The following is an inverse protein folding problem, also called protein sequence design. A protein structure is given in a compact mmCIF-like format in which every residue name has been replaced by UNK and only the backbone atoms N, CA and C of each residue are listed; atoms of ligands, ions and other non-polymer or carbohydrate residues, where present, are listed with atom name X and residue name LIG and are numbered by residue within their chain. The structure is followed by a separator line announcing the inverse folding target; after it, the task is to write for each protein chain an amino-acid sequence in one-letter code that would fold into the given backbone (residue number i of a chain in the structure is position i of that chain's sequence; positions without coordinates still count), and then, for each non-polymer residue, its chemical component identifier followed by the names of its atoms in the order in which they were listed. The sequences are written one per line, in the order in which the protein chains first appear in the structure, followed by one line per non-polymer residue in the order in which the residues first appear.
data_IF_787743499281
#
_entry.id   IF_787743499281
#
_cell.length_a   1.000
_cell.length_b   1.000
_cell.length_c   1.000
_cell.angle_alpha   90.00
_cell.angle_beta   90.00
_cell.angle_gamma   90.00
#
_symmetry.space_group_name_H-M   'P 1'
#
loop_
_entity.id
_entity.type
_entity.pdbx_description
1 polymer ?
#
# COMPACT_ATOMS: atom_id res chain seq x y z
N UNK A 1 4.84 -13.92 31.29
CA UNK A 1 6.03 -13.32 32.42
C UNK A 1 5.62 -12.08 31.76
N UNK A 2 5.11 -11.18 32.42
CA UNK A 2 5.09 -9.59 31.79
C UNK A 2 6.61 -8.77 32.26
N UNK A 3 7.33 -8.31 31.22
CA UNK A 3 8.65 -7.85 31.25
C UNK A 3 8.26 -5.86 31.05
N UNK A 4 7.08 -5.85 31.14
CA UNK A 4 6.99 -4.53 30.85
C UNK A 4 6.30 -3.81 31.72
N UNK A 5 6.05 -4.40 33.37
CA UNK A 5 5.30 -4.05 33.97
C UNK A 5 6.03 -2.65 35.16
N UNK A 6 7.23 -2.39 34.98
CA UNK A 6 7.58 -1.47 35.88
C UNK A 6 8.52 -0.27 35.22
N UNK A 7 8.48 0.52 34.65
CA UNK A 7 9.19 1.53 34.20
C UNK A 7 8.37 2.88 34.39
N UNK A 8 8.82 3.88 35.49
CA UNK A 8 7.69 5.19 35.54
C UNK A 8 7.75 5.70 34.76
N UNK A 9 6.80 6.64 34.66
CA UNK A 9 6.83 7.76 33.25
C UNK A 9 7.98 8.58 33.13
N UNK A 10 9.22 8.58 32.48
CA UNK A 10 10.05 9.02 32.40
C UNK A 10 9.28 9.32 30.80
N UNK A 11 9.05 10.74 30.42
CA UNK A 11 8.35 11.31 29.36
C UNK A 11 8.78 10.84 27.95
N UNK A 12 8.01 9.84 27.71
CA UNK A 12 7.96 8.98 26.14
C UNK A 12 7.79 10.40 25.58
N UNK A 13 8.80 10.53 24.53
CA UNK A 13 9.14 11.92 23.67
C UNK A 13 7.44 11.64 23.07
N UNK A 14 7.17 13.08 23.01
CA UNK A 14 5.52 13.17 22.32
C UNK A 14 5.67 13.51 20.59
N UNK A 15 6.77 13.36 20.15
CA UNK A 15 7.11 13.48 18.86
C UNK A 15 7.83 12.19 18.13
N UNK A 16 7.41 12.19 16.90
CA UNK A 16 8.13 10.75 16.07
C UNK A 16 9.62 11.13 16.05
N UNK A 17 10.09 12.19 15.45
CA UNK A 17 11.89 12.43 15.79
C UNK A 17 12.27 11.90 17.72
N UNK A 18 11.82 12.76 18.05
CA UNK A 18 12.55 12.11 19.76
C UNK A 18 12.09 10.49 20.04
N UNK A 19 11.60 10.01 19.89
CA UNK A 19 11.31 8.54 19.68
C UNK A 19 12.44 7.72 18.88
N UNK A 20 12.35 8.37 18.10
CA UNK A 20 13.64 7.42 16.91
C UNK A 20 14.98 7.73 17.57
N UNK A 21 15.21 8.84 17.93
CA UNK A 21 16.43 9.69 18.72
C UNK A 21 16.85 8.70 19.73
N UNK A 22 16.06 8.39 20.46
CA UNK A 22 16.05 7.95 21.55
C UNK A 22 16.26 6.22 21.04
N UNK A 23 15.34 5.77 20.31
CA UNK A 23 16.13 3.90 19.98
C UNK A 23 16.84 3.93 19.27
N UNK A 24 17.30 5.02 18.97
CA UNK A 24 18.61 5.35 17.88
C UNK A 24 19.65 4.68 18.80
N UNK A 25 19.77 5.78 19.25
CA UNK A 25 20.66 5.70 20.96
C UNK A 25 21.56 4.02 20.98
N UNK A 26 20.11 3.44 21.84
CA UNK A 26 20.36 1.87 22.25
C UNK A 26 20.18 0.62 21.22
N UNK A 27 19.73 1.59 19.88
CA UNK A 27 19.41 0.10 18.77
C UNK A 27 20.39 0.42 17.84
N UNK A 28 21.65 0.55 18.17
CA UNK A 28 22.41 0.74 17.09
C UNK A 28 22.97 -0.34 16.07
N UNK A 29 22.66 -1.57 16.59
CA UNK A 29 23.01 -2.63 15.57
C UNK A 29 21.66 -2.83 14.35
N UNK A 30 20.63 -2.10 14.35
CA UNK A 30 19.52 -1.88 13.49
C UNK A 30 20.20 -0.86 12.48
N UNK A 31 19.53 -1.21 11.18
CA UNK A 31 19.79 -0.29 10.24
C UNK A 31 18.85 0.91 10.35
N UNK A 32 18.80 1.59 9.31
CA UNK A 32 18.06 3.36 9.57
C UNK A 32 16.63 3.30 9.30
N UNK A 33 16.34 2.04 8.50
CA UNK A 33 14.56 1.53 8.31
C UNK A 33 14.02 0.79 9.59
N UNK A 34 14.95 -0.03 9.94
CA UNK A 34 14.52 -0.65 11.12
C UNK A 34 14.26 0.35 12.26
N UNK A 35 15.33 1.09 12.53
CA UNK A 35 14.50 2.07 13.33
C UNK A 35 13.69 3.27 13.53
N UNK A 36 13.70 3.58 11.95
CA UNK A 36 12.06 4.41 11.78
C UNK A 36 10.89 3.09 11.54
N UNK A 37 11.15 1.97 11.70
CA UNK A 37 10.21 1.09 12.39
C UNK A 37 9.24 2.03 13.53
N UNK A 38 10.25 2.10 14.48
CA UNK A 38 9.77 3.00 15.50
C UNK A 38 8.52 3.96 15.36
N UNK A 39 7.87 4.14 13.38
CA UNK A 39 6.57 4.45 13.64
C UNK A 39 5.60 3.76 14.20
N UNK A 40 5.85 2.19 14.78
CA UNK A 40 4.79 1.70 15.38
C UNK A 40 4.84 2.28 17.32
N UNK A 41 5.50 2.45 17.42
CA UNK A 41 6.00 3.01 19.05
C UNK A 41 4.99 4.37 18.93
N UNK A 42 5.43 5.44 18.24
CA UNK A 42 4.91 6.65 17.93
C UNK A 42 3.20 6.13 17.82
N UNK A 43 3.01 5.56 16.73
CA UNK A 43 1.67 5.59 16.91
C UNK A 43 0.63 4.57 18.07
N UNK A 44 1.34 3.99 18.44
CA UNK A 44 0.43 3.26 20.10
C UNK A 44 -0.02 2.56 19.65
N UNK A 45 -0.80 1.89 18.30
CA UNK A 45 -1.87 1.02 17.61
C UNK A 45 -1.19 0.68 16.43
N UNK A 46 -0.82 -0.60 16.25
CA UNK A 46 -0.61 -1.35 15.36
C UNK A 46 -1.21 -1.31 13.78
N UNK A 47 -2.45 -1.63 14.05
CA UNK A 47 -3.40 -1.55 13.18
C UNK A 47 -3.69 -0.04 12.62
N UNK A 48 -3.83 1.00 13.24
CA UNK A 48 -3.14 2.45 13.02
C UNK A 48 -2.22 2.59 12.13
N UNK A 49 -1.48 2.37 12.79
CA UNK A 49 0.28 2.13 12.12
C UNK A 49 0.35 1.49 10.56
N UNK A 50 0.01 0.29 11.09
CA UNK A 50 -0.06 -0.40 9.52
C UNK A 50 -1.07 0.18 8.62
N UNK A 51 -2.16 0.92 8.43
CA UNK A 51 -3.22 1.36 8.19
C UNK A 51 -2.33 2.32 7.23
N UNK A 52 -2.30 3.09 8.19
CA UNK A 52 -1.91 4.71 7.99
C UNK A 52 -0.71 4.49 6.57
N UNK A 53 0.12 4.03 6.97
CA UNK A 53 1.56 3.39 5.83
C UNK A 53 1.40 3.25 5.25
N UNK A 54 0.72 1.91 4.95
CA UNK A 54 0.46 1.15 3.83
C UNK A 54 -1.21 2.01 3.03
N UNK A 55 -1.39 2.84 3.15
CA UNK A 55 -2.70 3.66 2.32
C UNK A 55 -1.36 4.90 2.27
N UNK A 56 -1.05 5.86 2.94
CA UNK A 56 0.07 6.82 2.34
C UNK A 56 0.99 6.31 1.49
N UNK A 57 1.38 4.82 1.59
CA UNK A 57 2.40 4.66 0.58
C UNK A 57 1.64 3.98 -1.02
N UNK A 58 0.33 2.94 -0.58
CA UNK A 58 -0.36 3.17 -1.68
C UNK A 58 -0.57 4.37 -2.75
N UNK A 59 -1.32 5.66 -2.20
CA UNK A 59 -1.49 6.46 -2.93
C UNK A 59 -1.14 7.29 -3.66
N UNK A 60 0.54 7.25 -2.66
CA UNK A 60 1.47 8.23 -3.37
C UNK A 60 1.96 7.41 -4.57
N UNK A 61 2.15 6.38 -4.47
CA UNK A 61 2.47 5.55 -5.54
C UNK A 61 1.76 5.10 -6.81
N UNK A 62 0.55 4.69 -6.23
CA UNK A 62 -0.56 4.81 -7.38
C UNK A 62 -1.45 5.78 -8.07
N UNK A 63 -1.14 7.03 -7.89
CA UNK A 63 -1.36 8.50 -7.99
C UNK A 63 -0.02 8.66 -8.59
N UNK A 64 0.80 9.00 -8.35
CA UNK A 64 2.33 9.61 -8.35
C UNK A 64 2.85 8.40 -9.62
N UNK A 65 2.56 7.34 -9.79
CA UNK A 65 3.11 6.36 -11.21
C UNK A 65 2.17 7.26 -12.44
N UNK A 66 1.10 7.79 -12.44
CA UNK A 66 0.13 8.45 -13.41
C UNK A 66 0.54 9.42 -13.51
N UNK A 67 1.22 10.64 -13.32
CA UNK A 67 1.91 11.73 -13.47
C UNK A 67 2.51 11.44 -14.87
N UNK A 68 3.57 10.86 -14.92
CA UNK A 68 4.89 11.20 -15.91
C UNK A 68 3.95 10.78 -16.98
N UNK A 69 3.08 9.82 -16.93
CA UNK A 69 2.46 9.53 -17.98
C UNK A 69 1.43 10.62 -18.87
N UNK A 70 0.36 11.20 -17.26
CA UNK A 70 -0.27 12.35 -17.96
C UNK A 70 0.36 13.47 -18.75
N UNK A 71 1.59 13.71 -17.77
CA UNK A 71 2.86 14.81 -19.04
C UNK A 71 2.76 14.19 -20.21
N UNK A 72 3.35 13.00 -20.34
CA UNK A 72 4.06 12.52 -21.85
C UNK A 72 2.25 12.84 -22.76
N UNK A 73 1.29 12.68 -21.99
CA UNK A 73 -0.06 12.85 -23.11
C UNK A 73 -0.41 14.23 -23.49
N UNK A 74 0.11 15.21 -22.65
CA UNK A 74 0.14 16.55 -23.23
C UNK A 74 1.47 16.64 -24.31
N UNK A 75 2.22 15.69 -24.67
CA UNK A 75 3.53 16.33 -25.40
C UNK A 75 2.94 15.71 -27.22
N UNK A 76 2.41 16.78 -28.05
CA UNK A 76 2.22 15.80 -29.37
C UNK A 76 2.84 14.83 -29.86
N UNK A 77 4.62 14.92 -29.48
CA UNK A 77 5.66 14.19 -30.45
C UNK A 77 5.17 12.61 -29.90
N UNK A 78 4.42 12.42 -29.15
CA UNK A 78 4.41 10.96 -28.38
C UNK A 78 2.94 10.03 -28.63
N UNK A 79 1.99 11.13 -29.30
CA UNK A 79 0.90 10.51 -29.79
C UNK A 79 1.17 9.43 -31.10
N UNK A 80 2.09 9.26 -31.70
CA UNK A 80 2.28 8.23 -32.66
C UNK A 80 2.59 7.17 -31.96
N UNK A 81 2.62 6.65 -30.34
CA UNK A 81 2.49 5.83 -30.05
C UNK A 81 1.80 4.90 -29.41
N UNK A 82 0.80 5.79 -29.72
CA UNK A 82 -0.77 5.02 -29.04
C UNK A 82 -1.27 4.12 -29.68
N UNK A 83 -1.73 2.86 -28.84
CA UNK A 83 -2.07 1.91 -29.29
C UNK A 83 -3.81 1.94 -30.21
N UNK A 84 -4.26 2.82 -28.94
CA UNK A 84 -5.76 3.37 -29.42
C UNK A 84 -5.92 4.57 -29.73
N UNK A 85 -5.20 5.16 -31.38
CA UNK A 85 -5.14 6.65 -31.80
C UNK A 85 -6.32 7.30 -32.03
N UNK A 86 -7.52 6.22 -31.87
CA UNK A 86 -8.92 7.15 -32.47
C UNK A 86 -9.65 7.87 -31.06
N UNK A 87 -8.99 7.39 -29.80
CA UNK A 87 -9.71 7.03 -28.79
C UNK A 87 -9.18 8.09 -27.72
N UNK A 88 -9.17 9.35 -27.79
CA UNK A 88 -8.76 10.15 -27.03
C UNK A 88 -9.31 11.05 -26.18
N UNK A 89 -9.04 10.46 -24.56
CA UNK A 89 -10.05 10.47 -23.70
C UNK A 89 -10.11 12.71 -23.39
N UNK A 90 -11.45 12.82 -23.21
CA UNK A 90 -11.45 14.20 -22.75
C UNK A 90 -11.25 14.51 -21.19
N UNK A 91 -10.79 15.57 -20.88
CA UNK A 91 -10.80 15.93 -19.47
C UNK A 91 -11.63 15.75 -18.90
N UNK A 92 -13.10 15.71 -19.30
CA UNK A 92 -14.47 15.40 -18.68
C UNK A 92 -14.30 14.16 -18.53
N UNK A 93 -14.45 13.38 -19.48
CA UNK A 93 -13.93 11.52 -19.20
C UNK A 93 -12.89 11.09 -18.48
N UNK A 94 -11.59 11.80 -18.57
CA UNK A 94 -10.89 11.30 -17.63
C UNK A 94 -10.97 12.15 -15.23
N UNK A 95 -11.98 13.32 -15.64
CA UNK A 95 -12.15 13.50 -14.38
C UNK A 95 -13.80 12.55 -13.89
N UNK A 96 -14.22 12.06 -14.55
CA UNK A 96 -14.95 11.43 -14.48
C UNK A 96 -14.59 9.85 -13.94
N UNK A 97 -14.06 9.04 -14.89
CA UNK A 97 -12.93 8.46 -14.31
C UNK A 97 -12.26 8.54 -12.75
N UNK A 98 -11.32 9.62 -12.94
CA UNK A 98 -10.91 10.26 -11.79
C UNK A 98 -11.63 10.22 -10.34
N UNK A 99 -13.50 10.25 -10.55
CA UNK A 99 -14.62 9.94 -9.24
C UNK A 99 -14.45 9.08 -8.83
N UNK A 100 -14.59 8.02 -9.76
CA UNK A 100 -15.19 6.58 -9.63
C UNK A 100 -13.75 6.07 -9.26
N UNK A 101 -12.53 5.92 -9.40
CA UNK A 101 -11.10 5.61 -9.20
C UNK A 101 -11.48 6.14 -7.67
N UNK A 102 -11.42 7.48 -7.36
CA UNK A 102 -11.34 7.92 -5.92
C UNK A 102 -12.34 7.01 -4.84
N UNK A 103 -13.71 7.11 -5.44
CA UNK A 103 -14.66 6.46 -4.93
C UNK A 103 -14.50 4.81 -4.21
N UNK A 104 -13.65 4.27 -5.23
CA UNK A 104 -13.67 2.74 -4.89
C UNK A 104 -12.19 2.54 -4.05
N UNK A 105 -11.06 4.12 -4.26
CA UNK A 105 -9.97 3.66 -2.93
C UNK A 105 -11.21 3.97 -1.86
N UNK A 106 -12.13 4.87 -1.51
CA UNK A 106 -12.66 5.12 -0.52
C UNK A 106 -13.46 4.46 -0.26
N UNK A 107 -14.08 3.20 -0.73
CA UNK A 107 -15.35 2.39 -0.57
C UNK A 107 -14.81 0.77 -0.27
N UNK A 108 -13.39 0.54 -0.89
CA UNK A 108 -12.80 -0.87 -1.31
C UNK A 108 -11.71 -0.76 -0.69
N UNK A 109 -10.94 -0.24 -1.08
CA UNK A 109 -9.35 -0.38 -0.79
C UNK A 109 -9.22 0.20 0.92
N UNK A 110 -9.31 1.23 1.39
CA UNK A 110 -9.81 1.74 2.61
C UNK A 110 -9.93 0.53 3.78
N UNK A 111 -11.13 -0.53 3.43
CA UNK A 111 -11.74 -1.01 4.46
C UNK A 111 -10.39 -2.31 4.21
N UNK A 112 -9.53 -2.61 2.88
CA UNK A 112 -9.10 -3.91 2.87
C UNK A 112 -7.54 -3.63 3.76
N UNK A 113 -7.49 -2.38 3.13
CA UNK A 113 -6.38 -1.69 3.61
C UNK A 113 -6.43 -2.18 5.41
N UNK A 114 -7.23 -1.30 6.31
CA UNK A 114 -7.48 -1.61 7.69
C UNK A 114 -7.71 -3.04 7.87
N UNK A 115 -8.42 -4.05 6.99
CA UNK A 115 -8.89 -5.42 7.58
C UNK A 115 -7.23 -6.14 7.37
N UNK A 116 -6.46 -5.61 6.46
CA UNK A 116 -5.01 -6.72 6.24
C UNK A 116 -4.14 -6.61 7.63
N UNK A 117 -3.97 -5.71 8.25
CA UNK A 117 -3.62 -5.91 9.62
C UNK A 117 -4.06 -7.08 10.40
N UNK A 118 -4.94 -7.00 10.82
CA UNK A 118 -5.79 -8.28 11.98
C UNK A 118 -5.30 -8.84 11.29
N UNK A 119 -6.02 -9.53 10.15
CA UNK A 119 -6.15 -10.61 9.17
C UNK A 119 -4.90 -11.28 9.38
N UNK A 120 -3.99 -10.78 8.81
CA UNK A 120 -2.41 -10.63 8.85
C UNK A 120 -1.45 -11.89 9.84
N UNK A 121 -2.07 -10.66 10.74
CA UNK A 121 -1.63 -11.20 12.75
C UNK A 121 -2.18 -12.17 12.90
N UNK A 122 -3.08 -12.52 12.72
CA UNK A 122 -4.16 -13.49 12.78
C UNK A 122 -3.60 -14.96 12.31
N UNK A 123 -2.60 -14.33 11.04
CA UNK A 123 -2.15 -15.66 10.31
C UNK A 123 -0.84 -15.65 11.15
N UNK A 124 -0.53 -15.37 12.07
CA UNK A 124 1.42 -14.92 12.64
C UNK A 124 2.03 -14.15 11.79
N UNK A 125 1.54 -13.26 11.31
CA UNK A 125 2.30 -11.93 10.85
C UNK A 125 3.02 -11.43 11.87
N UNK A 126 4.85 -10.94 11.99
CA UNK A 126 5.66 -10.37 13.05
C UNK A 126 4.94 -8.93 12.12
N UNK A 127 5.23 -7.67 13.40
CA UNK A 127 5.79 -6.62 12.98
C UNK A 127 6.85 -5.98 13.62
N UNK A 128 7.83 -6.78 14.37
CA UNK A 128 8.88 -5.91 14.89
C UNK A 128 10.20 -6.14 14.54
N UNK A 129 10.96 -5.20 14.50
CA UNK A 129 12.53 -5.17 14.24
C UNK A 129 13.39 -6.32 14.72
N UNK A 130 14.70 -6.63 14.08
CA UNK A 130 14.83 -6.70 13.19
C UNK A 130 14.12 -7.41 12.15
N UNK A 131 14.25 -6.67 10.66
CA UNK A 131 13.49 -7.24 9.75
C UNK A 131 14.22 -8.69 9.41
N UNK A 132 13.03 -9.52 8.23
CA UNK A 132 13.51 -10.82 8.10
C UNK A 132 14.64 -11.06 7.27
N UNK A 133 15.19 -12.10 7.39
CA UNK A 133 16.60 -11.93 6.33
C UNK A 133 16.29 -11.52 4.69
N UNK A 134 16.80 -11.36 4.36
CA UNK A 134 16.41 -11.14 2.35
C UNK A 134 16.52 -11.96 2.02
N UNK A 135 17.30 -13.23 2.55
CA UNK A 135 16.58 -14.83 1.64
C UNK A 135 15.13 -15.09 2.29
N UNK A 136 14.77 -14.43 3.27
CA UNK A 136 13.29 -14.88 3.98
C UNK A 136 11.99 -13.88 3.20
N UNK A 137 12.79 -12.96 2.81
CA UNK A 137 11.99 -11.71 1.99
C UNK A 137 11.78 -12.70 0.30
N UNK A 138 13.07 -12.96 0.02
CA UNK A 138 12.90 -13.42 -1.36
C UNK A 138 11.93 -14.29 -1.39
N UNK A 139 12.24 -15.49 -0.74
CA UNK A 139 11.39 -16.81 -0.65
C UNK A 139 10.11 -16.30 -0.64
N UNK A 140 9.64 -15.24 0.37
CA UNK A 140 8.13 -14.96 0.28
C UNK A 140 7.64 -14.55 -0.50
N UNK A 141 8.58 -12.98 -0.84
CA UNK A 141 7.84 -12.34 -2.52
C UNK A 141 7.78 -13.34 -3.42
N UNK A 142 9.07 -14.31 -3.72
CA UNK A 142 8.54 -15.44 -4.67
C UNK A 142 7.17 -16.26 -5.02
N UNK A 143 6.58 -16.53 -3.61
CA UNK A 143 5.83 -17.14 -3.39
C UNK A 143 4.83 -16.45 -3.11
N UNK A 144 4.70 -15.06 -3.02
CA UNK A 144 3.31 -14.25 -3.36
C UNK A 144 3.06 -14.16 -4.80
N UNK A 145 4.42 -13.64 -5.79
CA UNK A 145 3.93 -13.64 -6.92
C UNK A 145 3.62 -14.62 -7.33
N UNK A 146 3.51 -15.80 -7.51
CA UNK A 146 2.78 -16.78 -7.67
C UNK A 146 1.49 -16.85 -7.48
N UNK A 147 1.32 -16.68 -6.03
CA UNK A 147 -0.27 -16.42 -5.59
C UNK A 147 -0.79 -15.93 -6.16
N UNK A 148 -0.01 -15.05 -6.84
CA UNK A 148 -0.87 -13.54 -7.12
C UNK A 148 -1.20 -13.34 -8.08
N UNK A 149 -0.37 -13.50 -9.31
CA UNK A 149 -0.63 -13.85 -10.66
C UNK A 149 -2.00 -14.95 -10.84
N UNK A 150 -1.91 -16.14 -9.98
CA UNK A 150 -2.50 -16.87 -9.99
C UNK A 150 -4.37 -16.60 -9.84
N UNK A 151 -4.28 -16.00 -8.37
CA UNK A 151 -5.17 -14.96 -7.86
C UNK A 151 -5.81 -14.12 -8.83
N UNK A 152 -5.14 -13.41 -9.13
CA UNK A 152 -5.36 -12.18 -10.43
C UNK A 152 -5.92 -12.73 -11.75
N UNK A 153 -5.52 -14.24 -12.24
CA UNK A 153 -5.61 -14.62 -13.76
C UNK A 153 -7.38 -15.05 -13.34
N UNK A 154 -7.52 -16.19 -12.39
CA UNK A 154 -8.63 -16.73 -12.25
C UNK A 154 -9.73 -15.61 -11.75
N UNK A 155 -9.23 -14.71 -10.78
CA UNK A 155 -10.46 -13.69 -10.74
C UNK A 155 -10.57 -12.68 -11.97
N UNK A 156 -9.72 -12.54 -12.41
CA UNK A 156 -9.86 -11.79 -13.82
C UNK A 156 -11.06 -12.30 -14.99
N UNK A 157 -10.85 -13.68 -15.10
CA UNK A 157 -11.55 -14.45 -15.71
C UNK A 157 -12.88 -14.67 -15.13
N UNK A 158 -13.12 -15.39 -14.06
CA UNK A 158 -14.16 -15.09 -13.18
C UNK A 158 -15.78 -13.51 -13.64
N UNK A 159 -14.80 -12.33 -13.47
CA UNK A 159 -14.52 -11.38 -13.85
C UNK A 159 -15.42 -11.18 -15.10
N UNK A 160 -15.29 -11.59 -16.01
CA UNK A 160 -15.90 -11.85 -17.32
C UNK A 160 -17.06 -12.66 -17.59
N UNK A 161 -17.55 -13.18 -16.45
CA UNK A 161 -18.80 -13.96 -16.66
C UNK A 161 -19.88 -13.23 -16.02
N UNK A 162 -21.42 -12.99 -17.19
CA UNK A 162 -22.28 -12.60 -17.05
C UNK A 162 -22.79 -11.31 -16.52
N UNK A 163 -23.37 -11.14 -15.03
CA UNK A 163 -22.97 -10.06 -14.30
C UNK A 163 -21.89 -9.44 -13.74
N UNK A 164 -21.03 -10.04 -13.81
CA UNK A 164 -19.90 -9.48 -12.95
C UNK A 164 -19.28 -8.56 -14.30
N UNK A 165 -19.26 -8.93 -15.17
CA UNK A 165 -18.71 -8.29 -16.78
C UNK A 165 -19.51 -6.90 -16.75
N UNK A 166 -20.75 -7.05 -16.97
CA UNK A 166 -21.77 -5.66 -17.54
C UNK A 166 -21.64 -5.01 -16.31
N UNK A 167 -21.35 -5.30 -15.04
CA UNK A 167 -21.47 -4.25 -13.75
C UNK A 167 -20.29 -4.01 -12.81
N UNK A 168 -19.51 -4.82 -13.10
CA UNK A 168 -17.88 -4.45 -12.81
C UNK A 168 -17.13 -4.31 -13.68
N UNK A 169 -16.54 -5.56 -14.50
CA UNK A 169 -15.27 -5.75 -15.53
C UNK A 169 -15.16 -4.41 -16.41
N UNK A 170 -16.43 -4.09 -16.87
CA UNK A 170 -16.73 -3.63 -18.00
C UNK A 170 -16.50 -2.40 -17.51
N UNK A 171 -16.92 -1.48 -16.78
CA UNK A 171 -16.94 -0.28 -16.17
C UNK A 171 -15.19 0.22 -15.55
N UNK A 172 -14.65 -0.92 -15.26
CA UNK A 172 -12.82 -1.00 -14.82
C UNK A 172 -12.48 -0.74 -15.62
N UNK A 173 -12.48 -1.29 -17.35
CA UNK A 173 -12.11 -1.70 -18.24
C UNK A 173 -12.34 -0.21 -19.23
N UNK A 174 -13.44 0.94 -18.72
CA UNK A 174 -13.52 2.13 -19.44
C UNK A 174 -12.42 3.03 -19.09
#
# INVERSE_FOLDING_TARGET
MDVLSNATISASPDTFLGIYDELSKYNVHLNIFERLWSWYAYMQNDVLATGIMSFVMHEVFYFGRSLPWIIIDQIPYFNKYKIQGNKIPTAAEQWTCTKLDLLSHYTVEIPQIYLFHPMTKYFGMGTDVPFPSLFTIAYQVAIFFVLEDTWHYWMHRAMHYGWLYKKIHKIHHQ
#
